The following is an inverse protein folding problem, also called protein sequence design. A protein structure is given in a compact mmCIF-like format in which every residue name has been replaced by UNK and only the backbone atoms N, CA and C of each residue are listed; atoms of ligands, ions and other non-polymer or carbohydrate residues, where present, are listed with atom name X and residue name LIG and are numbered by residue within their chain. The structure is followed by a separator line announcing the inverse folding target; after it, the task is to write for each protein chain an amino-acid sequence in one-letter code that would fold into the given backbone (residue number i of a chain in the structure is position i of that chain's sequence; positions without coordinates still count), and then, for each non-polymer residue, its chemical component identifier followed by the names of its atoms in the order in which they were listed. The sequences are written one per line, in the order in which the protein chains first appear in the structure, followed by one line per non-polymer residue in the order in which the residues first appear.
data_IF_411648431489
#
_entry.id   IF_411648431489
#
_cell.length_a   1.000
_cell.length_b   1.000
_cell.length_c   1.000
_cell.angle_alpha   90.00
_cell.angle_beta   90.00
_cell.angle_gamma   90.00
#
_symmetry.space_group_name_H-M   'P 1'
#
loop_
_entity.id
_entity.type
_entity.pdbx_description
1 polymer ?
#
# COMPACT_ATOMS: atom_id res chain seq x y z
N UNK A 1 -20.98 -4.99 -15.89
CA UNK A 1 -21.09 -3.56 -15.23
C UNK A 1 -19.27 -3.78 -13.76
N UNK A 2 -19.06 -2.81 -14.21
CA UNK A 2 -17.51 -2.53 -13.45
C UNK A 2 -18.26 -2.20 -12.02
N UNK A 3 -18.50 -3.24 -10.89
CA UNK A 3 -18.40 -2.88 -9.60
C UNK A 3 -17.02 -1.87 -9.18
N UNK A 4 -17.72 -0.83 -8.65
CA UNK A 4 -16.89 0.34 -7.77
C UNK A 4 -16.55 -0.25 -6.68
N UNK A 5 -15.38 0.05 -5.87
CA UNK A 5 -15.27 0.24 -4.13
C UNK A 5 -16.02 0.52 -3.57
N UNK A 6 -16.29 -0.42 -2.74
CA UNK A 6 -17.40 0.19 -1.30
C UNK A 6 -16.25 0.97 -0.76
N UNK A 7 -15.21 0.84 -0.26
CA UNK A 7 -14.48 1.57 0.51
C UNK A 7 -12.80 1.68 -0.19
N UNK A 8 -11.74 2.11 0.29
CA UNK A 8 -10.46 2.02 -0.01
C UNK A 8 -10.12 1.07 0.72
N UNK A 9 -10.61 -0.13 1.42
CA UNK A 9 -9.96 -1.39 1.83
C UNK A 9 -10.20 -2.20 1.13
N UNK A 10 -11.13 -2.35 0.78
CA UNK A 10 -11.69 -3.20 -0.66
C UNK A 10 -10.47 -2.73 -2.05
N UNK A 11 -10.36 -1.58 -2.80
CA UNK A 11 -10.01 -1.38 -3.22
C UNK A 11 -7.91 -1.97 -2.88
N UNK A 12 -7.31 -1.92 -1.65
CA UNK A 12 -6.45 -2.17 -1.20
C UNK A 12 -6.32 -3.43 -1.15
N UNK A 13 -7.48 -4.30 -1.21
CA UNK A 13 -7.45 -5.80 -1.18
C UNK A 13 -7.55 -6.28 -2.93
N UNK A 14 -8.11 -5.51 -3.49
CA UNK A 14 -8.37 -5.98 -5.15
C UNK A 14 -6.74 -5.73 -6.02
N UNK A 15 -6.29 -4.79 -4.92
CA UNK A 15 -5.01 -4.44 -5.92
C UNK A 15 -4.00 -5.51 -5.61
N UNK A 16 -3.91 -5.98 -4.05
CA UNK A 16 -2.62 -7.04 -4.29
C UNK A 16 -3.28 -8.30 -4.36
N UNK A 17 -4.66 -8.50 -4.61
CA UNK A 17 -4.77 -9.77 -5.51
C UNK A 17 -4.62 -9.54 -7.03
N UNK A 18 -4.34 -7.99 -7.49
CA UNK A 18 -4.05 -8.11 -8.50
C UNK A 18 -2.85 -8.40 -8.84
N UNK A 19 -1.69 -7.78 -8.05
CA UNK A 19 -0.43 -8.26 -7.72
C UNK A 19 -0.21 -9.36 -7.84
N UNK A 20 -0.93 -10.50 -7.15
CA UNK A 20 -0.89 -11.84 -7.06
C UNK A 20 -0.74 -12.73 -8.36
N UNK A 21 -1.59 -12.09 -9.40
CA UNK A 21 -1.56 -12.44 -10.62
C UNK A 21 -0.31 -12.33 -11.76
N UNK A 22 0.83 -11.84 -11.26
CA UNK A 22 1.91 -11.23 -11.62
C UNK A 22 2.88 -11.90 -11.37
N UNK A 23 3.79 -13.03 -11.79
CA UNK A 23 4.81 -13.73 -11.66
C UNK A 23 6.10 -12.84 -11.09
N UNK A 24 5.97 -12.25 -12.37
CA UNK A 24 7.42 -10.88 -12.18
C UNK A 24 7.30 -9.96 -11.09
N UNK A 25 5.89 -9.26 -10.63
CA UNK A 25 5.35 -8.81 -9.34
C UNK A 25 5.91 -9.66 -8.41
N UNK A 26 5.24 -10.99 -8.33
CA UNK A 26 5.34 -11.65 -7.16
C UNK A 26 7.08 -12.72 -6.92
N UNK A 27 7.90 -12.23 -7.44
CA UNK A 27 9.33 -12.67 -7.09
C UNK A 27 10.24 -11.77 -6.90
N UNK A 28 9.49 -10.49 -6.62
CA UNK A 28 10.25 -9.38 -6.22
C UNK A 28 10.23 -9.89 -4.34
N UNK A 29 8.71 -10.67 -3.63
CA UNK A 29 8.70 -10.65 -2.63
C UNK A 29 8.86 -11.67 -1.78
N UNK A 30 9.41 -12.08 -0.40
CA UNK A 30 9.53 -13.05 0.10
C UNK A 30 8.54 -14.05 0.18
N UNK A 31 9.01 -15.07 0.20
CA UNK A 31 7.62 -16.13 0.07
C UNK A 31 6.30 -15.97 1.10
N UNK A 32 6.92 -16.10 2.36
CA UNK A 32 5.79 -14.97 3.59
C UNK A 32 4.66 -13.80 2.82
N UNK A 33 5.66 -12.83 2.51
CA UNK A 33 4.57 -12.01 1.43
C UNK A 33 3.89 -11.88 0.73
N UNK A 34 4.17 -13.41 -0.05
CA UNK A 34 3.76 -14.31 -1.24
C UNK A 34 2.47 -14.65 -0.89
N UNK A 35 2.77 -15.50 -0.09
CA UNK A 35 1.10 -16.02 0.88
C UNK A 35 0.43 -15.13 1.06
N UNK A 36 0.80 -13.75 2.08
CA UNK A 36 -0.41 -12.90 2.50
C UNK A 36 -1.23 -11.92 1.34
N UNK A 37 -0.28 -12.09 -0.40
CA UNK A 37 -0.52 -10.95 -1.64
C UNK A 37 -1.70 -11.88 -1.61
N UNK A 38 -1.56 -13.05 -2.71
CA UNK A 38 -2.40 -14.23 -2.67
C UNK A 38 -3.56 -13.98 -2.02
N UNK A 39 -3.70 -13.72 -0.65
CA UNK A 39 -4.89 -13.59 -0.03
C UNK A 39 -5.50 -11.98 -0.05
N UNK A 40 -5.24 -11.25 -0.41
CA UNK A 40 -4.99 -9.85 -1.20
C UNK A 40 -4.70 -8.61 0.77
N UNK A 41 -3.55 -9.51 1.56
CA UNK A 41 -3.03 -8.76 2.62
C UNK A 41 -1.41 -7.51 1.88
N UNK A 42 -2.08 -7.02 2.35
CA UNK A 42 -0.85 -5.80 2.32
C UNK A 42 0.58 -6.46 2.94
N UNK A 43 1.91 -6.93 2.13
CA UNK A 43 3.05 -7.39 2.09
C UNK A 43 3.19 -6.14 3.55
N UNK A 44 4.63 -6.99 4.13
CA UNK A 44 5.43 -6.54 4.97
C UNK A 44 6.34 -5.80 4.27
N UNK A 45 6.99 -4.53 4.71
CA UNK A 45 8.08 -3.98 4.61
C UNK A 45 9.10 -4.63 4.87
N UNK A 46 10.46 -4.05 3.89
CA UNK A 46 11.78 -4.43 5.08
C UNK A 46 11.91 -3.73 6.37
N UNK A 47 12.83 -3.95 7.27
CA UNK A 47 13.39 -3.86 8.38
C UNK A 47 13.26 -1.74 8.46
N UNK A 48 14.22 -1.48 7.46
CA UNK A 48 14.80 -0.33 7.29
C UNK A 48 13.62 0.88 7.08
N UNK A 49 12.43 -0.08 6.18
CA UNK A 49 11.25 0.88 6.31
C UNK A 49 10.11 1.01 7.04
N UNK A 50 10.25 0.28 8.35
CA UNK A 50 9.49 0.20 9.75
C UNK A 50 9.37 1.66 10.17
N UNK A 51 8.05 1.97 10.30
CA UNK A 51 7.99 3.14 11.06
C UNK A 51 7.82 2.80 12.82
N UNK A 52 8.45 3.28 13.47
CA UNK A 52 8.52 2.84 14.63
C UNK A 52 8.22 4.66 15.51
N UNK A 53 7.00 4.49 15.91
CA UNK A 53 6.61 5.46 17.24
C UNK A 53 6.40 5.05 18.35
N UNK A 54 6.22 6.37 19.25
CA UNK A 54 5.78 5.77 20.69
C UNK A 54 5.34 5.00 21.14
N UNK A 55 3.99 5.09 20.50
CA UNK A 55 3.11 4.39 20.40
C UNK A 55 2.68 3.00 19.24
N UNK A 56 3.02 2.68 18.93
CA UNK A 56 3.21 1.57 17.60
C UNK A 56 4.24 1.93 16.64
N UNK A 57 4.29 0.04 15.81
CA UNK A 57 5.10 -0.23 14.89
C UNK A 57 4.57 -0.07 13.89
N UNK A 58 4.76 0.29 12.55
CA UNK A 58 3.87 0.00 11.64
C UNK A 58 4.86 -0.64 10.54
N UNK A 59 4.59 -2.01 9.86
CA UNK A 59 5.52 -2.64 9.09
C UNK A 59 4.87 -2.84 8.00
N UNK A 60 4.40 -2.39 7.89
CA UNK A 60 3.03 -3.16 6.13
C UNK A 60 3.17 -1.52 5.16
N UNK A 61 3.41 -2.09 3.99
CA UNK A 61 3.09 -1.03 2.64
C UNK A 61 1.82 0.00 2.93
N UNK A 62 2.09 1.07 2.57
CA UNK A 62 0.89 1.80 2.49
C UNK A 62 0.55 2.54 1.54
N UNK A 63 -0.43 2.81 0.65
CA UNK A 63 -0.74 3.34 -0.47
C UNK A 63 -1.20 4.66 -0.23
N UNK A 64 -0.48 5.51 -0.70
CA UNK A 64 -0.84 7.35 -0.36
C UNK A 64 -0.99 8.03 -1.54
N UNK A 65 -1.77 8.70 -1.86
CA UNK A 65 -2.08 10.06 -2.11
C UNK A 65 -1.38 11.08 -3.08
N UNK A 66 -0.54 11.60 -3.76
CA UNK A 66 0.36 12.20 -4.77
C UNK A 66 -0.25 13.46 -4.42
N UNK A 67 -1.63 13.91 -4.52
CA UNK A 67 -2.40 14.95 -4.34
C UNK A 67 -3.39 14.55 -3.58
N UNK A 68 -3.31 15.03 -2.18
CA UNK A 68 -3.73 15.40 -1.44
C UNK A 68 -5.50 14.98 -1.61
N UNK A 69 -6.25 14.44 -1.28
CA UNK A 69 -7.83 14.27 -1.47
C UNK A 69 -8.46 15.74 -1.42
N UNK A 70 -8.44 16.17 -0.43
CA UNK A 70 -8.54 17.67 -0.07
C UNK A 70 -7.90 18.89 -0.86
N UNK A 71 -7.36 18.66 -1.65
CA UNK A 71 -6.53 19.37 -2.81
C UNK A 71 -7.23 18.81 -4.56
N UNK A 72 -8.25 17.94 -4.16
CA UNK A 72 -9.24 17.03 -5.37
C UNK A 72 -8.32 16.36 -5.98
N UNK A 73 -7.59 15.63 -5.11
CA UNK A 73 -6.86 13.94 -5.70
C UNK A 73 -7.85 13.51 -5.62
N UNK A 74 -7.69 12.63 -6.78
CA UNK A 74 -9.25 11.58 -7.39
C UNK A 74 -8.50 10.22 -6.00
N UNK A 75 -9.51 9.47 -5.34
CA UNK A 75 -9.72 8.82 -4.66
C UNK A 75 -9.25 7.54 -5.35
N UNK A 76 -9.66 6.84 -6.32
CA UNK A 76 -8.91 5.55 -7.05
C UNK A 76 -8.50 5.54 -8.05
N UNK A 77 -7.78 7.17 -8.35
CA UNK A 77 -7.02 7.41 -9.71
C UNK A 77 -5.61 6.64 -9.64
N UNK A 78 -5.54 5.97 -9.88
CA UNK A 78 -4.30 5.24 -10.19
C UNK A 78 -3.33 5.86 -10.31
N UNK A 79 -2.68 6.98 -11.21
CA UNK A 79 -1.56 7.63 -11.40
C UNK A 79 -1.87 8.80 -10.46
N UNK A 80 -2.57 9.12 -9.53
CA UNK A 80 -2.45 9.69 -8.09
C UNK A 80 -2.03 8.60 -6.48
N UNK A 81 -1.67 7.32 -7.05
CA UNK A 81 -1.50 6.31 -5.94
C UNK A 81 0.14 6.25 -6.05
N UNK A 82 0.68 5.99 -4.46
CA UNK A 82 1.94 5.41 -4.58
C UNK A 82 2.40 4.25 -3.41
N UNK A 83 2.54 3.22 -3.55
CA UNK A 83 3.15 2.31 -2.49
C UNK A 83 4.58 3.01 -2.20
N UNK A 84 4.12 2.81 -0.68
CA UNK A 84 5.16 3.54 0.17
C UNK A 84 5.56 2.69 1.52
N UNK A 85 7.14 2.47 1.84
CA UNK A 85 7.06 2.43 3.13
C UNK A 85 6.43 3.27 4.35
N UNK A 86 6.10 2.91 5.56
CA UNK A 86 5.52 3.45 6.86
C UNK A 86 6.38 4.48 6.78
N UNK A 87 7.54 4.28 7.11
CA UNK A 87 8.67 5.19 7.49
C UNK A 87 8.93 6.33 6.46
N UNK A 88 8.70 6.15 5.03
CA UNK A 88 8.71 7.07 4.10
C UNK A 88 7.16 7.99 3.86
N UNK A 89 6.10 7.35 4.64
CA UNK A 89 5.07 8.16 4.34
C UNK A 89 5.00 9.11 5.52
N UNK A 90 5.28 8.40 6.90
CA UNK A 90 5.83 9.63 8.19
C UNK A 90 6.68 11.05 7.46
N UNK A 91 7.45 10.34 6.71
CA UNK A 91 8.48 11.19 6.29
C UNK A 91 7.99 12.44 5.66
N UNK A 92 7.49 11.80 4.37
CA UNK A 92 6.27 12.85 3.47
C UNK A 92 5.59 13.73 3.90
N UNK A 93 4.93 13.23 5.24
CA UNK A 93 3.63 14.10 5.62
C UNK A 93 4.29 15.21 7.26
N UNK A 94 5.56 14.41 8.00
CA UNK A 94 5.76 15.52 9.16
C UNK A 94 7.00 15.58 9.37
N UNK A 95 8.01 15.33 8.71
CA UNK A 95 9.12 15.57 8.52
C UNK A 95 9.71 15.71 7.95
N UNK A 96 9.35 16.93 7.32
CA UNK A 96 10.18 18.17 5.97
C UNK A 96 10.93 19.22 6.88
#
# INVERSE_FOLDING_TARGET
MWAGFKNFDNFREALWLEVSKGPVLMEQFSEFNQIRISHGFTPFVPDEGHYIGPKEIVKKFQIHHFISIEYGGGVYNIDNLRIVTPKLHDEIHYRR
#
